data_IF_506707364486
#
_entry.id   IF_506707364486
#
_cell.length_a   1.000
_cell.length_b   1.000
_cell.length_c   1.000
_cell.angle_alpha   90.00
_cell.angle_beta   90.00
_cell.angle_gamma   90.00
#
_symmetry.space_group_name_H-M   'P 1'
#
loop_
_entity.id
_entity.type
_entity.pdbx_description
1 polymer ?
#
# COMPACT_ATOMS: atom_id res chain seq x y z
N UNK A 1 29.27 29.56 10.37
CA UNK A 1 29.06 28.04 10.61
C UNK A 1 28.73 28.23 12.07
N UNK A 2 27.14 27.60 12.48
CA UNK A 2 26.21 26.22 12.15
C UNK A 2 25.33 26.28 12.29
N UNK A 3 24.68 26.08 11.17
CA UNK A 3 23.09 25.69 11.46
C UNK A 3 22.70 24.48 11.09
N UNK A 4 22.24 24.06 12.06
CA UNK A 4 21.33 22.52 12.30
C UNK A 4 19.62 22.76 12.56
N UNK A 5 19.64 22.66 11.28
CA UNK A 5 17.82 22.74 11.12
C UNK A 5 17.46 21.47 11.16
N UNK A 6 17.33 20.62 12.12
CA UNK A 6 16.25 19.54 11.85
C UNK A 6 15.09 19.75 11.04
N UNK A 7 14.70 19.40 9.60
CA UNK A 7 13.45 19.48 9.87
C UNK A 7 12.54 18.37 9.74
N UNK A 8 12.34 18.30 10.97
CA UNK A 8 10.94 17.24 11.32
C UNK A 8 9.54 17.57 10.18
N UNK A 9 9.80 16.93 9.15
CA UNK A 9 8.45 16.87 8.40
C UNK A 9 7.15 15.86 9.18
N UNK A 10 6.47 16.98 9.62
CA UNK A 10 5.52 16.42 10.34
C UNK A 10 4.31 16.02 8.76
N UNK A 11 4.70 14.58 8.80
CA UNK A 11 3.53 14.24 7.34
C UNK A 11 2.07 14.90 8.24
N UNK A 12 1.55 15.04 7.22
CA UNK A 12 -0.57 15.78 7.53
C UNK A 12 -0.50 13.66 7.71
N UNK A 13 -0.97 13.65 9.16
CA UNK A 13 -1.95 12.26 9.35
C UNK A 13 -2.62 12.06 8.05
N UNK A 14 -2.95 11.21 6.98
CA UNK A 14 -3.87 11.27 6.44
C UNK A 14 -4.87 10.55 7.31
N UNK A 15 -5.69 10.74 7.69
CA UNK A 15 -6.97 10.14 8.57
C UNK A 15 -6.98 9.10 7.91
N UNK A 16 -6.81 7.65 8.93
CA UNK A 16 -7.25 6.56 8.02
C UNK A 16 -8.94 7.01 7.38
N UNK A 17 -8.60 6.41 6.36
CA UNK A 17 -9.78 6.17 5.35
C UNK A 17 -11.26 5.52 6.66
N UNK A 18 -12.25 6.46 6.37
CA UNK A 18 -13.01 5.02 6.88
C UNK A 18 -13.19 4.04 6.44
N UNK A 19 -13.18 2.92 7.71
CA UNK A 19 -13.00 1.71 7.32
C UNK A 19 -14.42 1.59 6.31
N UNK A 20 -13.76 1.06 5.23
CA UNK A 20 -15.21 0.50 4.07
C UNK A 20 -16.15 -0.58 4.86
N UNK A 21 -17.23 -0.07 4.25
CA UNK A 21 -18.73 -1.09 5.00
C UNK A 21 -18.74 -2.13 4.19
N UNK A 22 -17.87 -2.79 3.64
CA UNK A 22 -17.81 -4.44 3.16
C UNK A 22 -18.72 -5.16 4.41
N UNK A 23 -19.41 -6.20 3.65
CA UNK A 23 -19.55 -7.36 4.82
C UNK A 23 -19.06 -8.89 3.84
N UNK A 24 -18.21 -9.58 4.43
CA UNK A 24 -17.32 -9.51 5.55
C UNK A 24 -16.59 -8.10 5.55
N UNK A 25 -16.17 -7.16 6.88
CA UNK A 25 -15.16 -6.66 7.02
C UNK A 25 -13.92 -7.24 5.92
N UNK A 26 -13.43 -5.80 4.91
CA UNK A 26 -11.94 -6.12 4.05
C UNK A 26 -10.93 -5.96 5.81
N UNK A 27 -10.13 -6.71 5.32
CA UNK A 27 -8.59 -6.64 6.18
C UNK A 27 -7.81 -5.22 6.13
N UNK A 28 -7.70 -4.62 7.39
CA UNK A 28 -6.57 -3.63 7.15
C UNK A 28 -5.48 -4.08 6.10
N UNK A 29 -4.68 -2.68 6.38
CA UNK A 29 -3.43 -2.24 5.19
C UNK A 29 -2.47 -3.24 5.85
N UNK A 30 -2.26 -3.26 6.94
CA UNK A 30 -1.25 -3.79 8.02
C UNK A 30 -1.34 -5.21 8.44
N UNK A 31 -2.45 -6.08 7.39
CA UNK A 31 -2.90 -7.37 7.70
C UNK A 31 -1.91 -8.09 6.80
N UNK A 32 -1.63 -9.63 6.90
CA UNK A 32 -1.03 -10.34 5.95
C UNK A 32 -1.62 -10.56 4.85
N UNK A 33 -2.95 -10.32 4.94
CA UNK A 33 -4.13 -11.09 3.99
C UNK A 33 -4.84 -9.47 3.19
N UNK A 34 -3.58 -8.23 3.30
CA UNK A 34 -4.43 -6.92 2.88
C UNK A 34 -4.91 -7.00 1.43
N UNK A 35 -4.80 -7.77 0.54
CA UNK A 35 -4.80 -7.84 -0.85
C UNK A 35 -6.06 -8.49 -0.73
N UNK A 36 -6.93 -9.31 0.19
CA UNK A 36 -7.98 -9.84 0.38
C UNK A 36 -9.21 -8.67 0.09
N UNK A 37 -8.78 -7.01 0.58
CA UNK A 37 -9.83 -6.23 -0.11
C UNK A 37 -10.16 -5.89 -1.16
N UNK A 38 -11.51 -5.44 -1.06
CA UNK A 38 -11.94 -5.20 -2.38
C UNK A 38 -11.41 -4.03 -2.75
N UNK A 39 -11.45 -4.44 -4.18
CA UNK A 39 -10.98 -3.33 -5.15
C UNK A 39 -11.76 -2.04 -5.36
N UNK A 40 -11.08 -0.96 -5.66
CA UNK A 40 -12.01 0.63 -5.87
C UNK A 40 -12.31 0.82 -6.98
N UNK A 41 -10.67 0.82 -7.52
CA UNK A 41 -10.76 0.88 -8.76
C UNK A 41 -9.32 0.29 -9.70
N UNK A 42 -9.70 -0.26 -10.69
CA UNK A 42 -8.81 -1.40 -11.38
C UNK A 42 -8.52 -0.65 -12.80
N UNK A 43 -6.70 -0.20 -12.87
CA UNK A 43 -6.20 0.64 -14.20
C UNK A 43 -5.43 -0.22 -14.75
N UNK A 44 -5.85 -1.52 -15.47
CA UNK A 44 -4.54 -2.55 -15.97
C UNK A 44 -3.47 -1.79 -16.95
N UNK A 45 -4.47 -0.60 -17.91
CA UNK A 45 -2.97 -0.02 -18.46
C UNK A 45 -1.97 1.00 -17.65
N UNK A 46 -2.24 1.11 -16.80
CA UNK A 46 -1.41 1.90 -15.69
C UNK A 46 -0.79 0.51 -14.95
N UNK A 47 -0.65 -0.84 -14.41
CA UNK A 47 -0.30 -1.86 -13.88
C UNK A 47 -0.86 -1.77 -12.40
N UNK A 48 -1.77 -1.18 -11.54
CA UNK A 48 -2.03 -1.13 -10.81
C UNK A 48 -3.78 -1.13 -10.56
N UNK A 49 -4.17 -1.75 -9.48
CA UNK A 49 -5.20 -1.23 -8.41
C UNK A 49 -5.53 -0.86 -7.38
N UNK A 50 -6.48 -0.10 -6.59
CA UNK A 50 -6.14 0.56 -5.68
C UNK A 50 -7.83 -0.46 -5.04
N UNK A 51 -6.89 -0.76 -3.45
CA UNK A 51 -8.29 -1.53 -2.54
C UNK A 51 -8.97 -0.59 -1.91
N UNK A 52 -9.85 -1.06 -1.37
CA UNK A 52 -10.41 -0.13 -0.52
C UNK A 52 -9.66 0.28 1.12
N UNK A 53 -9.23 -0.75 1.49
CA UNK A 53 -7.85 -0.55 2.56
C UNK A 53 -6.91 0.80 2.25
N UNK A 54 -7.08 1.29 1.17
CA UNK A 54 -6.06 2.23 0.80
C UNK A 54 -4.62 1.70 0.12
N UNK A 55 -4.40 0.21 -0.15
CA UNK A 55 -3.26 -0.57 -0.26
C UNK A 55 -3.47 -0.18 -2.15
N UNK A 56 -2.46 0.06 -2.48
CA UNK A 56 -2.45 0.27 -4.02
C UNK A 56 -1.36 -1.14 -4.00
N UNK A 57 -2.43 -2.37 -5.03
CA UNK A 57 -1.77 -3.55 -5.38
C UNK A 57 -1.25 -3.77 -6.82
N UNK A 58 0.09 -3.30 -7.28
CA UNK A 58 0.54 -4.01 -8.93
C UNK A 58 0.09 -4.78 -9.23
N UNK A 59 0.34 -5.00 -10.61
CA UNK A 59 0.14 -6.28 -11.51
C UNK A 59 1.54 -7.11 -11.17
N UNK A 60 2.69 -6.73 -11.04
CA UNK A 60 3.96 -7.38 -10.57
C UNK A 60 3.82 -8.58 -8.49
N UNK A 61 2.81 -8.07 -8.41
CA UNK A 61 2.53 -8.33 -6.57
C UNK A 61 2.91 -7.56 -5.88
N UNK A 62 3.72 -6.44 -6.08
CA UNK A 62 3.96 -5.37 -5.15
C UNK A 62 3.25 -4.64 -4.85
N UNK A 63 3.44 -4.00 -3.73
CA UNK A 63 2.36 -3.43 -2.61
C UNK A 63 2.97 -1.88 -2.52
N UNK A 64 2.00 -1.05 -2.64
CA UNK A 64 2.36 0.40 -1.56
C UNK A 64 1.15 0.41 -0.81
N UNK A 65 1.19 0.33 0.52
CA UNK A 65 0.48 0.57 1.64
C UNK A 65 0.24 1.84 1.61
N UNK A 66 -0.95 2.26 2.75
CA UNK A 66 -0.96 3.89 2.56
C UNK A 66 -0.76 4.69 3.57
N UNK A 67 1.11 4.20 4.37
CA UNK A 67 1.32 5.09 5.02
C UNK A 67 2.87 5.26 4.22
N UNK A 68 2.94 4.78 3.41
CA UNK A 68 3.94 5.01 1.75
C UNK A 68 5.02 4.08 1.54
N UNK A 69 5.16 2.53 2.86
CA UNK A 69 5.93 1.41 2.69
C UNK A 69 5.59 0.41 1.21
N UNK A 70 6.73 0.33 0.92
CA UNK A 70 6.73 -0.37 -0.08
C UNK A 70 6.94 -2.07 0.38
N UNK A 71 6.24 -3.00 -0.05
CA UNK A 71 5.80 -4.47 -0.38
C UNK A 71 6.89 -4.67 -1.54
N UNK A 72 7.72 -5.71 -1.72
CA UNK A 72 8.71 -5.93 -2.24
C UNK A 72 7.43 -6.69 -3.60
N UNK A 73 7.24 -6.95 -4.77
CA UNK A 73 6.91 -8.18 -5.23
C UNK A 73 7.51 -9.59 -5.05
N UNK A 74 6.59 -10.76 -5.42
CA UNK A 74 6.66 -11.87 -5.39
C UNK A 74 7.53 -12.39 -6.65
N UNK A 75 8.74 -12.09 -6.83
CA UNK A 75 9.19 -12.76 -7.68
C UNK A 75 9.94 -13.66 -7.05
N UNK A 76 9.83 -15.20 -7.82
CA UNK A 76 10.89 -16.48 -7.66
C UNK A 76 12.22 -16.08 -8.09
N UNK A 77 13.09 -15.66 -6.79
CA UNK A 77 14.26 -15.41 -7.23
C UNK A 77 14.35 -16.78 -8.09
N UNK A 78 14.75 -16.97 -9.09
CA UNK A 78 15.23 -18.27 -9.81
C UNK A 78 16.97 -17.88 -9.86
N UNK A 79 17.64 -18.56 -8.55
CA UNK A 79 19.00 -18.58 -8.66
C UNK A 79 19.48 -19.48 -9.67
N UNK A 80 20.84 -19.03 -10.77
CA UNK A 80 21.24 -19.72 -11.26
C UNK A 80 22.24 -20.31 -10.55
N UNK A 81 22.29 -21.77 -11.52
CA UNK A 81 23.56 -22.80 -10.51
C UNK A 81 24.70 -22.74 -11.40
#
# INVERSE_FOLDING_TARGET
MNTSSSRRTHTPQRKNPPMCQHQPACPTSDSADREAARLVAHHPEQGWSLLCNGVLLFEDTGELLPDGQIIAPHRQVMTAA
#
